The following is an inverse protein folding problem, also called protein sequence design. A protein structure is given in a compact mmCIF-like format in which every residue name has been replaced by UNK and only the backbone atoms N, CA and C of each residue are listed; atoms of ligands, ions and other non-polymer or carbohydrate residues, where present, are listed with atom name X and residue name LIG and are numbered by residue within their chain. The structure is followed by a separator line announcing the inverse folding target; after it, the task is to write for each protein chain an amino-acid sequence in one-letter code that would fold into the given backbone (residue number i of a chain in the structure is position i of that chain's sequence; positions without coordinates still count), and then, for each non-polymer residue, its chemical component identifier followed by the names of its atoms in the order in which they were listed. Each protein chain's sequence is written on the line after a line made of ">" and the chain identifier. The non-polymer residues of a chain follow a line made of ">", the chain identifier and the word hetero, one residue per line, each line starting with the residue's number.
data_IF_116750010815
#
_entry.id   IF_116750010815
#
_cell.length_a   1.000
_cell.length_b   1.000
_cell.length_c   1.000
_cell.angle_alpha   90.00
_cell.angle_beta   90.00
_cell.angle_gamma   90.00
#
_symmetry.space_group_name_H-M   'P 1'
#
loop_
_entity.id
_entity.type
_entity.pdbx_description
1 polymer ?
#
# COMPACT_ATOMS: atom_id res chain seq x y z
N UNK A 1 6.64 -4.34 -0.58
CA UNK A 1 7.28 -4.03 0.48
C UNK A 1 7.30 -3.22 1.27
N UNK A 2 6.96 -3.04 2.62
CA UNK A 2 7.34 -1.53 3.47
C UNK A 2 8.70 -1.57 3.77
N UNK A 3 9.64 -0.87 3.79
CA UNK A 3 10.56 -0.36 3.88
C UNK A 3 10.99 1.30 4.13
N UNK A 4 11.23 1.03 5.39
CA UNK A 4 11.37 3.06 5.53
C UNK A 4 10.41 3.85 5.09
N UNK A 5 9.00 3.61 6.09
CA UNK A 5 7.69 4.40 5.57
C UNK A 5 7.65 4.45 4.42
N UNK A 6 8.20 3.73 3.75
CA UNK A 6 7.84 3.72 1.81
C UNK A 6 7.57 2.53 1.05
N UNK A 7 6.58 2.54 0.22
CA UNK A 7 6.24 1.54 -0.43
C UNK A 7 6.71 1.20 -1.70
N UNK A 8 6.98 0.29 -2.04
CA UNK A 8 7.77 -0.04 -3.49
C UNK A 8 7.03 -1.13 -4.70
N UNK A 9 6.55 -0.62 -5.30
CA UNK A 9 6.14 -1.74 -6.46
C UNK A 9 6.89 -1.97 -7.41
N UNK A 10 7.08 -3.29 -7.24
CA UNK A 10 8.06 -3.98 -8.42
C UNK A 10 7.15 -4.92 -9.63
N UNK A 11 7.97 -4.60 -10.85
CA UNK A 11 7.36 -5.70 -11.66
C UNK A 11 8.60 -7.15 -11.57
N UNK A 12 8.11 -8.28 -11.60
CA UNK A 12 9.12 -9.31 -12.52
C UNK A 12 8.95 -9.73 -13.52
N UNK A 13 9.99 -9.53 -14.50
CA UNK A 13 10.33 -9.32 -15.80
C UNK A 13 10.90 -11.30 -15.64
N UNK A 14 10.27 -11.67 -16.96
CA UNK A 14 10.61 -12.99 -17.44
C UNK A 14 12.32 -13.83 -16.86
N UNK A 15 13.28 -12.64 -17.14
CA UNK A 15 14.50 -13.38 -16.00
C UNK A 15 14.82 -13.46 -14.72
N UNK A 16 13.28 -13.64 -14.03
CA UNK A 16 13.13 -13.64 -12.57
C UNK A 16 13.38 -12.45 -12.17
N UNK A 17 14.17 -11.13 -12.70
CA UNK A 17 14.64 -9.79 -12.45
C UNK A 17 13.50 -8.96 -11.88
N UNK A 18 13.09 -8.49 -10.23
CA UNK A 18 12.34 -7.66 -10.04
C UNK A 18 13.21 -5.95 -10.19
N UNK A 19 12.56 -5.31 -11.28
CA UNK A 19 12.49 -4.12 -11.75
C UNK A 19 11.95 -2.63 -10.80
N UNK A 20 12.20 -1.92 -10.17
CA UNK A 20 11.30 -0.94 -9.48
C UNK A 20 10.58 0.20 -10.07
N UNK A 21 9.49 0.20 -10.07
CA UNK A 21 8.13 0.75 -11.36
C UNK A 21 7.72 2.09 -10.68
N UNK A 22 7.79 1.65 -9.39
CA UNK A 22 7.06 2.75 -8.87
C UNK A 22 7.15 2.98 -6.74
N UNK A 23 7.54 4.15 -6.13
CA UNK A 23 7.17 4.41 -4.50
C UNK A 23 6.60 5.36 -4.50
N UNK A 24 5.67 4.80 -3.43
CA UNK A 24 4.89 5.75 -2.98
C UNK A 24 5.33 6.36 -1.14
N UNK A 25 5.86 7.61 -1.14
CA UNK A 25 5.69 7.66 0.62
C UNK A 25 4.99 7.78 0.88
N UNK A 26 4.54 6.84 2.37
CA UNK A 26 3.24 7.12 3.06
C UNK A 26 3.77 7.93 4.41
N UNK A 27 4.86 8.47 5.08
CA UNK A 27 4.81 9.04 5.84
C UNK A 27 4.69 8.90 7.01
N UNK A 28 4.33 7.47 7.23
CA UNK A 28 3.90 7.11 8.38
C UNK A 28 3.76 5.42 8.31
N UNK A 29 4.12 4.56 9.35
CA UNK A 29 4.54 3.34 9.47
C UNK A 29 2.87 2.49 9.21
N UNK A 30 3.11 1.38 7.96
CA UNK A 30 1.96 0.42 7.50
C UNK A 30 1.89 -0.38 8.75
N UNK A 31 0.70 -0.74 9.46
CA UNK A 31 0.39 -1.60 9.65
C UNK A 31 -0.11 -2.89 9.10
N UNK A 32 -1.11 -1.99 8.19
CA UNK A 32 -1.98 -3.13 6.93
C UNK A 32 -1.70 -2.71 5.53
N UNK A 33 -1.51 -3.67 4.85
CA UNK A 33 -1.30 -4.21 3.51
C UNK A 33 -2.26 -4.83 2.96
N UNK A 34 -3.19 -4.86 1.76
CA UNK A 34 -3.64 -5.69 1.35
C UNK A 34 -3.91 -5.41 -0.34
N UNK A 35 -3.39 -6.39 -1.27
CA UNK A 35 -3.96 -6.01 -2.51
C UNK A 35 -5.11 -7.06 -3.41
N UNK A 36 -5.53 -6.09 -4.26
CA UNK A 36 -6.98 -7.11 -5.19
C UNK A 36 -6.94 -6.65 -6.16
N UNK A 37 -6.41 -7.65 -7.05
CA UNK A 37 -6.39 -6.93 -8.36
C UNK A 37 -5.08 -5.51 -8.62
N UNK A 38 -5.37 -4.68 -9.32
CA UNK A 38 -4.69 -3.65 -9.21
C UNK A 38 -4.97 -2.53 -8.05
N UNK A 39 -5.72 -2.49 -7.22
CA UNK A 39 -5.83 -2.34 -6.26
C UNK A 39 -5.09 -2.33 -4.71
N UNK A 40 -4.97 -1.44 -3.99
CA UNK A 40 -3.95 -1.45 -2.65
C UNK A 40 -4.67 -0.85 -1.92
N UNK A 41 -4.85 -1.65 -0.58
CA UNK A 41 -5.72 -0.90 0.33
C UNK A 41 -4.62 -0.91 1.87
N UNK A 42 -4.06 0.20 1.99
CA UNK A 42 -3.25 0.98 3.29
C UNK A 42 -3.61 1.02 4.42
N UNK A 43 -3.40 0.68 5.42
CA UNK A 43 -3.69 1.02 6.63
C UNK A 43 -2.81 1.41 7.47
N UNK A 44 -2.89 2.22 8.90
CA UNK A 44 -1.79 2.75 9.81
C UNK A 44 -2.86 3.29 10.83
N UNK A 45 -2.18 2.97 11.63
CA UNK A 45 -2.64 3.89 12.99
C UNK A 45 -2.46 5.91 13.02
N UNK A 46 -2.08 6.37 12.31
CA UNK A 46 -2.08 7.55 12.24
C UNK A 46 -3.10 8.25 11.28
N UNK A 47 -2.91 7.38 10.24
CA UNK A 47 -3.89 7.89 8.82
C UNK A 47 -5.07 7.45 8.56
N UNK A 48 -5.26 6.53 9.20
CA UNK A 48 -6.31 5.20 8.79
C UNK A 48 -6.17 4.66 7.80
N UNK A 49 -7.26 4.66 6.60
CA UNK A 49 -7.29 3.69 5.50
C UNK A 49 -7.00 4.78 4.12
N UNK A 50 -6.00 4.09 3.56
CA UNK A 50 -6.10 5.10 2.03
C UNK A 50 -5.82 3.85 0.68
N UNK A 51 -6.73 4.05 -0.15
CA UNK A 51 -6.83 3.03 -1.39
C UNK A 51 -6.35 4.08 -2.44
N UNK A 52 -5.54 2.83 -3.04
CA UNK A 52 -4.82 3.63 -4.48
C UNK A 52 -5.49 2.36 -5.72
N UNK A 53 -4.92 3.13 -6.99
CA UNK A 53 -4.60 1.75 -7.68
C UNK A 53 -3.58 2.18 -8.42
N UNK A 54 -3.02 0.65 -9.21
CA UNK A 54 -2.00 0.84 -9.84
C UNK A 54 -2.23 0.52 -11.48
N UNK A 55 -1.53 1.54 -12.08
CA UNK A 55 -1.74 1.95 -13.45
C UNK A 55 -0.60 1.38 -13.90
N UNK A 56 -1.08 0.49 -15.08
CA UNK A 56 0.06 0.52 -15.81
C UNK A 56 0.96 0.63 -16.88
N UNK A 57 0.14 1.79 -17.78
CA UNK A 57 0.75 2.19 -18.77
C UNK A 57 0.05 3.66 -18.85
N UNK A 58 0.74 4.46 -18.27
CA UNK A 58 2.49 4.97 -17.93
C UNK A 58 2.22 4.13 -15.73
N UNK A 59 3.35 3.19 -15.63
CA UNK A 59 3.74 2.88 -14.26
C UNK A 59 3.18 3.68 -13.34
N UNK A 60 2.38 3.68 -12.34
CA UNK A 60 1.76 5.03 -11.44
C UNK A 60 0.87 4.26 -10.28
N UNK A 61 1.33 4.79 -9.30
CA UNK A 61 0.09 4.83 -7.84
C UNK A 61 -0.52 5.86 -8.29
N UNK A 62 -1.81 5.65 -8.23
CA UNK A 62 -2.74 6.35 -8.09
C UNK A 62 -3.82 6.63 -6.88
N UNK A 63 -3.78 7.56 -5.98
CA UNK A 63 -4.81 7.97 -4.95
C UNK A 63 -5.87 8.54 -5.24
N UNK A 64 -6.83 7.17 -5.09
CA UNK A 64 -8.16 7.12 -4.93
C UNK A 64 -9.13 7.21 -4.12
N UNK A 65 -8.75 7.51 -3.02
CA UNK A 65 -9.37 8.22 -2.00
C UNK A 65 -8.72 7.51 -0.37
N UNK A 66 -8.73 8.18 0.78
CA UNK A 66 -8.61 8.30 1.98
C UNK A 66 -9.30 8.69 2.94
N UNK A 67 -9.57 7.54 3.92
CA UNK A 67 -10.14 8.08 5.28
C UNK A 67 -9.75 9.38 5.58
N UNK A 68 -10.12 10.38 6.48
CA UNK A 68 -9.42 11.17 7.28
C UNK A 68 -9.89 11.27 8.57
N UNK A 69 -10.83 10.37 9.18
CA UNK A 69 -11.20 10.19 10.22
C UNK A 69 -9.76 9.63 11.26
N UNK A 70 -9.20 10.07 12.25
CA UNK A 70 -8.32 10.08 13.48
C UNK A 70 -8.34 9.15 13.76
N UNK A 71 -7.50 8.17 14.27
CA UNK A 71 -7.84 7.25 15.75
C UNK A 71 -8.49 5.86 15.57
N UNK A 72 -8.66 5.28 14.54
CA UNK A 72 -8.81 4.33 13.85
C UNK A 72 -7.88 3.22 14.01
N UNK A 73 -7.16 2.49 15.39
CA UNK A 73 -6.34 1.44 15.01
C UNK A 73 -7.03 0.80 14.52
N UNK A 74 -6.16 0.24 13.23
CA UNK A 74 -6.51 -0.73 12.54
C UNK A 74 -5.56 -1.80 12.82
N UNK A 75 -5.57 -1.97 14.22
CA UNK A 75 -4.84 -3.71 14.53
C UNK A 75 -6.10 -4.81 13.80
N UNK A 76 -5.34 -5.42 13.23
CA UNK A 76 -5.99 -6.82 12.94
C UNK A 76 -6.98 -7.23 14.00
N UNK A 77 -8.17 -7.49 13.81
CA UNK A 77 -8.81 -8.41 15.25
C UNK A 77 -8.11 -9.87 15.29
N UNK A 78 -7.55 -10.11 16.26
CA UNK A 78 -7.45 -11.75 16.63
C UNK A 78 -8.17 -12.27 16.07
N UNK A 79 -7.55 -13.10 14.96
CA UNK A 79 -8.27 -14.45 14.95
C UNK A 79 -8.51 -15.34 15.80
N UNK A 80 -10.16 -14.90 15.87
CA UNK A 80 -10.90 -16.36 17.46
C UNK A 80 -9.85 -17.60 17.44
N UNK A 81 -9.64 -17.60 18.37
CA UNK A 81 -9.07 -19.10 18.73
C UNK A 81 -10.28 -20.49 18.09
#
# INVERSE_FOLDING_TARGET
>A
MSMEQKLYARALEPDEVFIAVEFLDVGVHVTSLTATKNFLLIGDALQSVTLLAFQEDPYKLVLLGRDYRRGLSLARAPELM
#
